data_IF_198026331413
#
_entry.id   IF_198026331413
#
_cell.length_a   1.000
_cell.length_b   1.000
_cell.length_c   1.000
_cell.angle_alpha   90.00
_cell.angle_beta   90.00
_cell.angle_gamma   90.00
#
_symmetry.space_group_name_H-M   'P 1'
#
loop_
_entity.id
_entity.type
_entity.pdbx_description
1 polymer ?
#
# COMPACT_ATOMS: atom_id res chain seq x y z
N UNK A 1 5.44 -17.91 -10.70
CA UNK A 1 5.50 -16.48 -11.25
C UNK A 1 6.49 -16.29 -11.60
N UNK A 2 6.48 -15.80 -13.46
CA UNK A 2 7.59 -15.77 -14.59
C UNK A 2 7.31 -13.60 -14.18
N UNK A 3 8.20 -13.91 -13.54
CA UNK A 3 8.66 -12.07 -13.46
C UNK A 3 9.48 -11.97 -14.70
N UNK A 4 9.44 -10.92 -14.96
CA UNK A 4 10.95 -10.38 -16.34
C UNK A 4 11.84 -10.39 -15.40
N UNK A 5 12.75 -10.75 -15.92
CA UNK A 5 14.39 -11.29 -15.60
C UNK A 5 14.71 -9.56 -15.06
N UNK A 6 14.30 -8.35 -15.62
CA UNK A 6 15.15 -6.91 -15.04
C UNK A 6 14.09 -6.72 -13.63
N UNK A 7 12.52 -7.29 -13.92
CA UNK A 7 12.21 -6.71 -12.61
C UNK A 7 12.51 -7.77 -11.01
N UNK A 8 12.60 -9.53 -11.37
CA UNK A 8 13.77 -10.39 -10.64
C UNK A 8 14.96 -10.21 -10.08
N UNK A 9 15.79 -9.25 -10.50
CA UNK A 9 17.17 -8.92 -10.79
C UNK A 9 16.71 -7.19 -9.69
N UNK A 10 16.19 -6.79 -9.72
CA UNK A 10 15.70 -5.64 -8.92
C UNK A 10 15.13 -5.81 -7.55
N UNK A 11 14.40 -7.13 -7.99
CA UNK A 11 13.89 -7.21 -6.64
C UNK A 11 14.59 -7.69 -6.18
N UNK A 12 15.55 -8.97 -6.06
CA UNK A 12 16.73 -9.50 -5.21
C UNK A 12 17.54 -8.27 -4.77
N UNK A 13 17.70 -7.31 -5.51
CA UNK A 13 18.63 -6.30 -5.09
C UNK A 13 18.02 -5.05 -4.07
N UNK A 14 16.72 -4.99 -4.03
CA UNK A 14 16.17 -3.92 -3.09
C UNK A 14 15.54 -5.31 -1.69
N UNK A 15 15.40 -6.39 -2.05
CA UNK A 15 15.33 -7.29 -0.66
C UNK A 15 16.76 -7.74 0.41
N UNK A 16 17.89 -7.82 -0.44
CA UNK A 16 19.33 -7.43 -0.30
C UNK A 16 19.43 -6.02 0.58
N UNK A 17 19.25 -5.08 0.02
CA UNK A 17 19.00 -3.69 0.78
C UNK A 17 18.56 -3.57 1.96
N UNK A 18 16.87 -3.65 1.65
CA UNK A 18 16.14 -4.19 2.84
C UNK A 18 16.71 -5.13 4.49
N UNK A 19 17.24 -6.41 4.07
CA UNK A 19 17.76 -6.96 4.98
C UNK A 19 18.91 -6.35 5.78
N UNK A 20 19.75 -5.56 4.83
CA UNK A 20 20.94 -4.88 5.77
C UNK A 20 20.45 -3.79 7.23
N UNK A 21 19.18 -3.48 7.02
CA UNK A 21 18.55 -2.71 8.12
C UNK A 21 18.02 -3.35 9.03
N UNK A 22 17.49 -4.53 8.82
CA UNK A 22 17.24 -5.26 9.36
C UNK A 22 18.18 -6.21 10.43
N UNK A 23 17.74 -5.32 12.18
CA UNK A 23 18.73 -6.41 13.34
C UNK A 23 18.30 -7.28 13.85
N UNK A 24 17.32 -7.81 13.23
CA UNK A 24 16.66 -9.35 13.89
C UNK A 24 17.04 -10.61 13.16
N UNK A 25 17.68 -11.24 13.30
CA UNK A 25 18.19 -12.82 12.75
C UNK A 25 16.91 -13.20 12.24
N UNK A 26 15.75 -13.53 13.06
CA UNK A 26 14.54 -14.82 12.29
C UNK A 26 14.21 -13.64 11.13
N UNK A 27 14.06 -12.40 10.92
CA UNK A 27 13.30 -11.39 9.93
C UNK A 27 14.55 -11.38 8.47
N UNK A 28 15.86 -11.36 8.93
CA UNK A 28 16.71 -11.59 8.35
C UNK A 28 17.10 -13.12 7.34
N UNK A 29 16.24 -14.07 8.07
CA UNK A 29 16.62 -15.24 7.46
C UNK A 29 15.48 -15.86 6.70
N UNK A 30 14.26 -14.54 6.84
CA UNK A 30 13.11 -15.03 6.49
C UNK A 30 13.24 -13.89 5.15
N UNK A 31 14.30 -12.58 5.03
CA UNK A 31 14.72 -11.99 3.28
C UNK A 31 15.80 -12.96 3.09
N UNK A 32 16.31 -13.85 2.78
CA UNK A 32 17.32 -14.75 2.57
C UNK A 32 16.55 -15.65 1.81
N UNK A 33 15.66 -16.50 2.48
CA UNK A 33 14.56 -17.16 1.76
C UNK A 33 13.75 -16.34 0.42
N UNK A 34 13.04 -15.23 0.96
CA UNK A 34 12.26 -14.85 -0.16
C UNK A 34 13.22 -14.37 -1.05
N UNK A 35 14.60 -13.91 -1.05
CA UNK A 35 15.26 -13.85 -2.25
C UNK A 35 15.62 -15.06 -3.12
N UNK A 36 16.18 -16.47 -2.80
CA UNK A 36 15.83 -17.61 -3.27
C UNK A 36 14.17 -17.96 -4.08
N UNK A 37 13.08 -17.69 -3.20
CA UNK A 37 12.05 -17.76 -3.50
C UNK A 37 11.58 -16.79 -4.72
N UNK A 38 12.03 -15.42 -4.73
CA UNK A 38 12.35 -14.64 -6.22
C UNK A 38 12.80 -15.31 -7.28
N UNK A 39 13.81 -16.04 -7.04
CA UNK A 39 14.47 -16.33 -8.15
C UNK A 39 13.76 -17.78 -8.69
N UNK A 40 13.42 -18.36 -7.89
CA UNK A 40 12.44 -19.76 -8.41
C UNK A 40 10.98 -19.62 -8.99
N UNK A 41 10.31 -17.92 -8.57
CA UNK A 41 9.27 -17.86 -8.83
C UNK A 41 8.27 -18.55 -7.89
N UNK A 42 8.91 -19.61 -6.51
CA UNK A 42 7.98 -20.16 -5.72
C UNK A 42 7.89 -19.58 -4.64
N UNK A 43 6.52 -18.50 -4.26
CA UNK A 43 6.33 -18.00 -3.17
C UNK A 43 5.57 -18.39 -2.02
N UNK A 44 5.50 -19.10 -1.19
CA UNK A 44 4.21 -19.38 0.00
C UNK A 44 3.78 -18.38 0.48
N UNK A 45 2.71 -18.40 1.45
CA UNK A 45 2.34 -16.86 1.94
C UNK A 45 3.02 -16.15 2.88
N UNK A 46 4.15 -16.50 3.29
CA UNK A 46 4.99 -16.01 4.37
C UNK A 46 5.91 -14.74 3.39
N UNK A 47 6.56 -15.63 2.30
CA UNK A 47 7.01 -14.54 1.70
C UNK A 47 6.43 -13.94 0.95
N UNK A 48 4.89 -14.31 0.73
CA UNK A 48 3.95 -13.13 -0.08
C UNK A 48 4.15 -11.98 0.82
N UNK A 49 3.87 -11.89 1.61
CA UNK A 49 3.50 -10.75 3.26
C UNK A 49 4.67 -10.29 3.13
N UNK A 50 6.19 -11.19 3.19
CA UNK A 50 7.47 -10.58 3.51
C UNK A 50 7.51 -9.22 2.00
N UNK A 51 7.66 -10.14 1.01
CA UNK A 51 7.66 -9.03 -0.26
C UNK A 51 6.65 -7.93 -0.47
N UNK A 52 5.34 -8.10 0.17
CA UNK A 52 4.51 -6.75 0.31
C UNK A 52 4.98 -5.72 1.14
N UNK A 53 5.73 -6.03 1.62
CA UNK A 53 6.36 -5.40 2.50
C UNK A 53 7.40 -4.27 2.10
N UNK A 54 8.57 -5.36 2.20
CA UNK A 54 9.36 -4.80 0.69
C UNK A 54 9.39 -3.81 -0.14
N UNK A 55 8.29 -4.61 -1.00
CA UNK A 55 7.75 -3.68 -2.12
C UNK A 55 7.20 -2.36 -2.07
N UNK A 56 6.43 -2.07 -0.84
CA UNK A 56 5.98 -0.90 -0.19
C UNK A 56 6.94 -0.04 0.60
N UNK A 57 8.21 -0.42 0.93
CA UNK A 57 9.13 0.82 1.26
C UNK A 57 9.74 0.93 -0.18
N UNK A 58 10.21 -0.16 -1.09
CA UNK A 58 10.69 0.32 -2.16
C UNK A 58 10.28 1.36 -2.96
N UNK A 59 8.89 1.02 -3.33
CA UNK A 59 7.87 1.81 -4.21
C UNK A 59 7.65 3.28 -3.56
N UNK A 60 7.15 3.49 -1.97
CA UNK A 60 7.44 4.74 -1.47
C UNK A 60 8.05 5.89 -1.57
N UNK A 61 9.41 5.16 -1.58
CA UNK A 61 10.40 5.77 -1.29
C UNK A 61 10.86 6.54 -2.67
N UNK A 62 10.39 5.93 -3.79
CA UNK A 62 10.80 6.04 -5.19
C UNK A 62 11.70 5.38 -5.82
N UNK A 63 12.78 4.51 -5.18
CA UNK A 63 13.98 3.97 -5.05
C UNK A 63 14.05 3.35 -6.55
N UNK A 64 12.77 1.98 -6.96
CA UNK A 64 12.41 1.46 -7.62
C UNK A 64 12.76 2.48 -8.99
N UNK A 65 12.17 3.75 -9.23
CA UNK A 65 12.19 4.34 -10.23
C UNK A 65 13.23 5.08 -10.64
N UNK A 66 13.89 5.20 -9.75
CA UNK A 66 15.57 5.77 -9.53
C UNK A 66 16.15 5.60 -10.31
N UNK A 67 16.59 4.13 -9.44
CA UNK A 67 17.51 2.67 -9.99
C UNK A 67 17.54 1.88 -11.00
N UNK A 68 16.01 1.80 -11.28
CA UNK A 68 15.68 0.75 -12.08
C UNK A 68 14.50 1.12 -13.20
N UNK A 69 14.44 2.25 -13.27
CA UNK A 69 13.60 2.93 -14.23
C UNK A 69 11.97 2.58 -14.07
N UNK A 70 10.89 3.51 -15.03
CA UNK A 70 9.78 3.43 -15.06
C UNK A 70 8.74 2.06 -15.18
N UNK A 71 9.51 1.32 -16.01
CA UNK A 71 9.40 -0.12 -16.44
C UNK A 71 9.02 -1.24 -15.29
N UNK A 72 10.15 -0.69 -14.57
CA UNK A 72 10.50 -1.80 -13.19
C UNK A 72 9.22 -1.69 -11.84
N UNK A 73 9.49 0.05 -12.09
CA UNK A 73 8.28 0.57 -11.16
C UNK A 73 7.21 0.21 -11.19
N UNK A 74 6.54 0.48 -12.74
CA UNK A 74 5.24 -0.04 -13.18
C UNK A 74 4.89 -1.71 -12.46
N UNK A 75 5.96 -2.87 -13.17
CA UNK A 75 5.83 -4.40 -12.72
C UNK A 75 5.79 -4.69 -11.47
N UNK A 76 6.90 -3.49 -10.70
CA UNK A 76 6.32 -3.78 -8.74
C UNK A 76 5.23 -3.49 -8.88
N UNK A 77 4.85 -2.20 -9.05
CA UNK A 77 3.20 -1.91 -8.54
C UNK A 77 2.47 -3.48 -8.62
N UNK A 78 2.26 -3.72 -9.93
CA UNK A 78 1.72 -4.51 -10.36
C UNK A 78 1.44 -6.11 -9.46
N UNK A 79 2.96 -5.97 -8.97
CA UNK A 79 3.29 -7.35 -8.08
C UNK A 79 2.95 -7.42 -6.98
N UNK A 80 2.96 -5.83 -5.88
CA UNK A 80 2.50 -4.91 -5.01
C UNK A 80 0.96 -5.64 -4.94
N UNK A 81 0.17 -4.94 -5.49
CA UNK A 81 -1.25 -5.71 -5.66
C UNK A 81 -1.61 -6.95 -5.42
N UNK A 82 -0.70 -7.73 -5.64
CA UNK A 82 -1.05 -9.26 -5.70
C UNK A 82 -0.83 -9.72 -4.13
N UNK A 83 0.10 -8.90 -3.43
CA UNK A 83 0.56 -8.93 -2.44
C UNK A 83 -0.66 -8.82 -0.96
N UNK A 84 -1.20 -9.73 -0.22
CA UNK A 84 -2.04 -9.43 1.11
C UNK A 84 -1.75 -8.01 1.61
N UNK A 85 -0.96 -7.25 1.99
CA UNK A 85 -1.02 -5.66 1.99
C UNK A 85 -1.30 -4.93 0.79
N UNK A 86 -0.72 -5.84 -0.49
CA UNK A 86 -1.71 -4.60 -1.63
C UNK A 86 -3.06 -5.04 -1.53
N UNK A 87 -3.51 -6.22 -1.07
CA UNK A 87 -5.15 -6.63 -1.34
C UNK A 87 -5.76 -5.82 -0.46
N UNK A 88 -5.27 -5.51 0.88
CA UNK A 88 -5.90 -4.92 1.78
C UNK A 88 -6.04 -3.71 1.58
N UNK A 89 -4.80 -2.92 0.56
CA UNK A 89 -5.10 -1.35 0.33
C UNK A 89 -5.95 -1.37 -0.62
N UNK A 90 -6.35 -2.29 -1.64
CA UNK A 90 -7.71 -2.56 -2.17
C UNK A 90 -8.76 -2.76 -2.05
N UNK A 91 -8.54 -3.47 -0.96
CA UNK A 91 -10.25 -3.37 0.15
C UNK A 91 -10.27 -2.07 0.80
N UNK A 92 -9.68 -1.46 1.53
CA UNK A 92 -10.16 -0.29 2.20
C UNK A 92 -10.16 0.53 0.80
N UNK A 93 -9.78 0.91 -0.31
CA UNK A 93 -10.48 1.76 -1.12
C UNK A 93 -11.51 1.38 -2.17
N UNK A 94 -12.22 0.01 -1.83
CA UNK A 94 -13.35 0.05 -2.21
C UNK A 94 -14.41 -0.08 -1.25
N UNK A 95 -14.02 0.00 0.35
CA UNK A 95 -14.80 0.40 0.74
C UNK A 95 -15.07 1.99 1.39
N UNK A 96 -14.13 2.80 0.87
CA UNK A 96 -14.05 3.97 1.04
C UNK A 96 -14.82 4.88 -0.46
N UNK A 97 -14.51 4.05 -1.56
CA UNK A 97 -15.50 4.29 -2.24
C UNK A 97 -16.95 4.45 -2.60
N UNK A 98 -17.18 3.42 -1.40
CA UNK A 98 -18.72 2.85 -1.24
C UNK A 98 -19.30 3.87 -0.66
N UNK A 99 -18.27 4.01 0.99
CA UNK A 99 -18.75 5.57 1.88
C UNK A 99 -19.14 6.60 0.75
N UNK A 100 -18.23 7.15 0.17
CA UNK A 100 -18.05 8.22 -0.57
C UNK A 100 -19.59 8.21 -1.73
N UNK A 101 -20.01 6.59 -2.07
CA UNK A 101 -21.09 6.90 -2.80
C UNK A 101 -21.77 7.34 -2.13
N UNK A 102 -22.41 7.75 -0.78
CA UNK A 102 -23.31 8.01 -0.14
C UNK A 102 -23.56 9.50 -0.22
N UNK A 103 -22.40 10.38 -0.42
CA UNK A 103 -22.76 11.84 -0.89
C UNK A 103 -22.93 12.25 -2.69
N UNK A 104 -23.53 11.07 -3.38
CA UNK A 104 -23.66 11.26 -4.41
C UNK A 104 -25.22 12.13 -5.02
N UNK A 105 -25.23 12.85 -5.41
CA UNK A 105 -26.20 14.17 -5.65
C UNK A 105 -26.40 15.00 -4.45
N UNK A 106 -25.71 14.73 -3.22
CA UNK A 106 -25.95 15.81 -2.35
C UNK A 106 -25.05 17.38 -2.46
N UNK A 107 -25.34 18.38 -1.91
CA UNK A 107 -24.65 20.02 -1.84
C UNK A 107 -23.56 19.38 -0.81
N UNK A 108 -22.03 19.31 -1.27
CA UNK A 108 -21.40 20.20 -0.38
C UNK A 108 -21.25 21.30 -0.01
N UNK A 109 -20.81 21.61 1.18
CA UNK A 109 -21.12 22.08 2.00
C UNK A 109 -19.65 22.97 2.75
N UNK A 110 -19.06 22.18 3.32
CA UNK A 110 -18.09 22.33 3.41
C UNK A 110 -16.75 21.05 3.75
N UNK A 111 -15.29 21.10 2.85
CA UNK A 111 -14.33 19.76 3.09
C UNK A 111 -13.63 20.46 3.71
N UNK A 112 -12.99 19.82 4.82
CA UNK A 112 -11.67 19.71 5.55
C UNK A 112 -10.87 19.25 5.92
N UNK A 113 -9.65 18.76 5.92
CA UNK A 113 -8.28 17.97 5.97
C UNK A 113 -7.59 18.92 7.44
N UNK A 114 -8.09 18.08 8.57
CA UNK A 114 -6.71 17.82 9.45
C UNK A 114 -5.84 16.84 10.09
N UNK A 115 -4.95 17.45 10.42
CA UNK A 115 -3.60 16.46 11.10
C UNK A 115 -3.98 15.59 11.97
N UNK A 116 -4.05 14.14 11.88
CA UNK A 116 -4.46 13.01 13.20
C UNK A 116 -2.85 13.07 13.47
N UNK A 117 -1.89 12.72 12.96
CA UNK A 117 -0.10 12.31 12.96
C UNK A 117 0.36 12.15 12.35
N UNK A 118 1.61 12.31 12.08
CA UNK A 118 2.55 12.11 10.85
C UNK A 118 2.26 10.99 9.81
N UNK A 119 2.18 11.60 8.66
CA UNK A 119 1.65 10.93 7.64
C UNK A 119 0.12 10.28 7.98
N UNK A 120 -1.00 10.92 8.46
CA UNK A 120 -2.68 10.68 9.06
C UNK A 120 -3.10 11.80 8.87
N UNK A 121 -4.02 11.60 8.26
CA UNK A 121 -5.19 12.78 8.25
C UNK A 121 -6.55 12.74 8.09
N UNK A 122 -7.05 13.27 8.61
CA UNK A 122 -9.05 13.27 9.04
C UNK A 122 -9.51 14.38 7.37
N UNK A 123 -10.06 13.70 6.66
CA UNK A 123 -10.93 14.89 5.78
C UNK A 123 -12.02 14.40 6.29
N UNK A 124 -12.82 15.92 6.72
CA UNK A 124 -14.28 15.77 6.63
C UNK A 124 -15.07 16.08 5.74
N UNK A 125 -16.07 15.67 4.99
CA UNK A 125 -16.80 16.16 4.56
C UNK A 125 -18.39 16.72 4.77
N UNK A 126 -18.87 17.59 4.79
CA UNK A 126 -20.30 18.31 5.17
C UNK A 126 -21.08 18.64 4.00
N UNK A 127 -22.26 18.04 4.13
CA UNK A 127 -23.44 18.40 2.61
C UNK A 127 -24.59 18.80 3.67
N UNK A 128 -25.84 19.10 2.33
CA UNK A 128 -26.93 19.21 3.35
C UNK A 128 -27.34 18.21 4.02
N UNK A 129 -27.28 16.73 3.66
CA UNK A 129 -27.67 15.98 4.51
C UNK A 129 -26.78 14.71 5.41
N UNK A 130 -25.68 14.93 5.19
CA UNK A 130 -24.82 14.16 6.34
C UNK A 130 -23.60 14.80 6.72
N UNK A 131 -22.58 14.30 7.27
CA UNK A 131 -21.39 14.42 7.97
C UNK A 131 -20.58 13.16 7.61
N UNK A 132 -18.99 13.44 6.74
CA UNK A 132 -18.67 11.82 6.71
C UNK A 132 -16.92 12.72 6.96
N UNK A 133 -16.25 11.47 7.96
CA UNK A 133 -15.25 11.23 8.59
C UNK A 133 -14.53 10.43 7.84
N UNK A 134 -13.55 10.40 6.67
CA UNK A 134 -12.31 9.87 6.31
C UNK A 134 -10.77 9.79 6.95
N UNK A 135 -10.26 8.54 7.58
CA UNK A 135 -8.50 8.27 8.00
C UNK A 135 -7.96 8.92 6.26
N UNK A 136 -7.61 9.27 6.46
CA UNK A 136 -6.12 9.33 5.46
C UNK A 136 -4.82 8.54 5.86
N UNK A 137 -4.46 7.55 5.86
CA UNK A 137 -3.30 6.97 5.87
C UNK A 137 -1.71 6.17 5.11
N UNK A 138 -0.87 5.72 5.46
CA UNK A 138 -0.21 4.63 4.64
C UNK A 138 -0.96 3.53 4.31
N UNK A 139 -1.93 2.85 5.31
CA UNK A 139 -2.76 1.74 4.77
C UNK A 139 -3.93 2.14 3.95
N UNK A 140 -4.43 3.62 3.36
CA UNK A 140 -5.45 3.87 2.68
C UNK A 140 -6.19 4.65 3.27
N UNK A 141 -7.48 4.94 2.30
CA UNK A 141 -8.86 5.26 2.95
C UNK A 141 -9.58 4.66 3.74
N UNK A 142 -10.09 5.43 5.24
CA UNK A 142 -10.98 4.30 6.01
C UNK A 142 -11.89 5.42 6.14
N UNK A 143 -13.01 5.15 6.15
CA UNK A 143 -14.46 5.60 6.63
C UNK A 143 -14.51 5.34 8.13
N UNK A 144 -14.42 6.67 9.22
CA UNK A 144 -14.72 6.70 10.49
C UNK A 144 -16.07 6.73 11.30
N UNK A 145 -16.55 7.90 10.31
CA UNK A 145 -17.96 7.72 11.12
C UNK A 145 -18.56 8.45 9.78
N UNK A 146 -19.95 8.48 9.79
CA UNK A 146 -20.69 8.62 8.77
C UNK A 146 -22.61 9.01 9.62
N UNK A 147 -22.44 10.41 9.84
CA UNK A 147 -23.57 10.95 10.49
C UNK A 147 -24.54 11.57 9.46
N UNK A 148 -25.80 11.06 9.43
CA UNK A 148 -26.90 11.43 8.66
C UNK A 148 -27.31 12.55 9.47
N UNK A 149 -28.23 14.06 8.89
CA UNK A 149 -28.94 14.67 9.42
C UNK A 149 -30.45 14.18 9.65
N UNK A 150 -30.56 14.60 10.89
CA UNK A 150 -31.85 14.09 11.31
C UNK A 150 -33.27 14.99 10.40
#
# INVERSE_FOLDING_TARGET
MSADPELQQALRQEIAAYARHISDPQARSICDALQSAVQTGELDEEMWRALGHVLSVSLESGRLRKLYGPHVEMQAERLFQLTPQGQQLQSALAQANQALAALTGQTIQEMTITLKGPGAFYLQIRTDRCRMRLLLDRTGLHPVDIETAA
#
